data_IF_117008286358
#
_entry.id   IF_117008286358
#
_cell.length_a   1.000
_cell.length_b   1.000
_cell.length_c   1.000
_cell.angle_alpha   90.00
_cell.angle_beta   90.00
_cell.angle_gamma   90.00
#
_symmetry.space_group_name_H-M   'P 1'
#
loop_
_entity.id
_entity.type
_entity.pdbx_description
1 polymer ?
#
# COMPACT_ATOMS: atom_id res chain seq x y z
N UNK A 1 -37.75 -5.67 9.14
CA UNK A 1 -36.75 -6.90 9.57
C UNK A 1 -35.44 -5.76 9.27
N UNK A 2 -36.00 -4.55 8.84
CA UNK A 2 -34.74 -3.71 8.83
C UNK A 2 -34.27 -2.71 9.72
N UNK A 3 -34.69 -2.41 10.63
CA UNK A 3 -34.33 -1.96 11.68
C UNK A 3 -33.84 -2.43 12.53
N UNK A 4 -33.80 -3.79 12.89
CA UNK A 4 -32.76 -5.15 13.86
C UNK A 4 -31.84 -5.03 13.02
N UNK A 5 -31.26 -4.96 11.88
CA UNK A 5 -30.00 -4.73 11.37
C UNK A 5 -29.04 -3.47 11.67
N UNK A 6 -30.02 -2.39 12.06
CA UNK A 6 -29.18 -0.84 11.95
C UNK A 6 -29.52 -0.71 13.76
N UNK A 7 -30.76 -0.97 14.21
CA UNK A 7 -30.77 -0.56 15.55
C UNK A 7 -30.64 -1.76 16.72
N UNK A 8 -30.44 -2.91 16.44
CA UNK A 8 -30.23 -3.74 16.89
C UNK A 8 -28.61 -3.92 18.00
N UNK A 9 -29.17 -4.89 19.37
CA UNK A 9 -27.96 -4.75 19.78
C UNK A 9 -27.11 -6.47 19.51
N UNK A 10 -25.55 -6.47 19.51
CA UNK A 10 -25.37 -8.38 19.26
C UNK A 10 -25.55 -8.65 20.18
N UNK A 11 -24.45 -9.69 20.41
CA UNK A 11 -24.78 -10.77 21.43
C UNK A 11 -23.51 -10.33 22.57
N UNK A 12 -22.40 -9.51 21.96
CA UNK A 12 -22.11 -8.52 22.35
C UNK A 12 -21.72 -6.93 23.43
N UNK A 13 -23.55 -6.85 23.02
CA UNK A 13 -23.93 -5.63 23.44
C UNK A 13 -23.51 -4.37 22.96
N UNK A 14 -23.18 -4.60 21.51
CA UNK A 14 -22.77 -3.05 21.00
C UNK A 14 -23.94 -2.59 20.42
N UNK A 15 -24.36 -1.78 19.76
CA UNK A 15 -25.28 -0.86 19.19
C UNK A 15 -24.72 -1.08 17.95
N UNK A 16 -25.16 -1.49 17.00
CA UNK A 16 -25.38 -0.63 15.46
C UNK A 16 -25.64 0.37 15.11
N UNK A 17 -25.29 1.08 14.59
CA UNK A 17 -25.61 2.29 13.14
C UNK A 17 -25.51 2.05 12.29
N UNK A 18 -26.03 3.13 11.73
CA UNK A 18 -25.56 3.73 9.92
C UNK A 18 -24.31 4.41 9.91
N UNK A 19 -23.17 3.81 9.88
CA UNK A 19 -22.05 4.00 9.11
C UNK A 19 -21.90 5.39 8.08
N UNK A 20 -21.12 6.56 8.73
CA UNK A 20 -21.19 7.37 7.56
C UNK A 20 -21.21 6.99 6.23
N UNK A 21 -20.07 6.49 5.90
CA UNK A 21 -20.51 5.71 4.82
C UNK A 21 -21.62 5.09 3.76
N UNK A 22 -22.53 4.37 4.42
CA UNK A 22 -23.92 3.81 4.46
C UNK A 22 -24.46 4.66 4.10
N UNK A 23 -24.58 6.22 5.15
CA UNK A 23 -25.45 7.46 4.96
C UNK A 23 -25.23 7.88 3.70
N UNK A 24 -23.88 8.26 3.15
CA UNK A 24 -23.29 8.96 2.10
C UNK A 24 -24.08 7.74 0.87
N UNK A 25 -23.78 6.90 0.62
CA UNK A 25 -23.75 5.62 -0.30
C UNK A 25 -25.33 5.92 -0.55
N UNK A 26 -26.33 5.83 0.60
CA UNK A 26 -27.72 6.26 0.80
C UNK A 26 -28.43 7.76 -0.14
N UNK A 27 -27.37 8.70 -0.08
CA UNK A 27 -27.85 9.82 -0.81
C UNK A 27 -27.40 9.56 -2.05
N UNK A 28 -26.37 9.12 -2.27
CA UNK A 28 -26.12 8.88 -4.03
C UNK A 28 -26.65 7.95 -4.70
N UNK A 29 -26.97 6.60 -4.10
CA UNK A 29 -27.76 5.84 -4.65
C UNK A 29 -28.71 4.66 -3.20
N UNK A 30 -29.66 5.56 -2.98
CA UNK A 30 -30.79 3.90 -2.57
C UNK A 30 -30.56 2.26 -2.45
N UNK A 31 -30.76 2.64 -4.09
CA UNK A 31 -30.76 0.73 -4.82
C UNK A 31 -29.25 0.47 -4.27
N UNK A 32 -28.24 1.02 -4.46
CA UNK A 32 -26.98 0.64 -4.06
C UNK A 32 -26.83 0.68 -2.66
N UNK A 33 -27.01 1.66 -1.72
CA UNK A 33 -27.36 1.49 -0.27
C UNK A 33 -28.46 -0.15 0.10
N UNK A 34 -29.46 0.11 -0.73
CA UNK A 34 -30.46 -1.43 -0.25
C UNK A 34 -29.77 -2.76 -0.90
N UNK A 35 -28.72 -2.92 -2.12
CA UNK A 35 -28.12 -3.91 -2.08
C UNK A 35 -26.80 -4.11 -1.14
N UNK A 36 -26.47 -3.31 -0.87
CA UNK A 36 -24.53 -3.71 -0.53
C UNK A 36 -25.02 -3.63 0.84
N UNK A 37 -26.35 -2.78 1.94
CA UNK A 37 -26.00 -2.78 3.39
C UNK A 37 -26.99 -3.52 3.54
N UNK A 38 -28.42 -3.86 2.82
CA UNK A 38 -28.94 -4.80 3.47
C UNK A 38 -29.72 -6.11 2.52
N UNK A 39 -29.12 -6.32 1.61
CA UNK A 39 -29.14 -7.36 1.28
C UNK A 39 -27.69 -8.31 1.37
N UNK A 40 -26.51 -7.37 1.61
CA UNK A 40 -25.21 -7.91 1.86
C UNK A 40 -24.80 -8.24 0.13
N UNK A 41 -25.37 -8.04 -0.89
CA UNK A 41 -24.61 -8.43 -2.34
C UNK A 41 -23.64 -6.89 -2.89
N UNK A 42 -22.76 -7.49 -2.30
CA UNK A 42 -21.71 -7.23 -2.36
C UNK A 42 -20.91 -7.23 -4.07
N UNK A 43 -20.85 -5.73 -4.78
CA UNK A 43 -20.19 -6.75 -6.11
C UNK A 43 -19.10 -7.51 -5.80
N UNK A 44 -19.38 -8.59 -6.53
CA UNK A 44 -17.73 -9.78 -6.62
C UNK A 44 -16.68 -9.16 -6.37
N UNK A 45 -15.76 -8.04 -5.78
CA UNK A 45 -14.80 -8.10 -6.27
C UNK A 45 -13.56 -9.33 -6.40
N UNK A 46 -13.52 -9.33 -7.56
CA UNK A 46 -12.79 -9.98 -7.80
C UNK A 46 -11.60 -10.45 -7.63
N UNK A 47 -11.20 -11.68 -6.50
CA UNK A 47 -10.58 -11.49 -5.36
C UNK A 47 -9.20 -11.89 -6.03
N UNK A 48 -8.99 -11.42 -7.05
CA UNK A 48 -7.91 -11.64 -8.22
C UNK A 48 -7.53 -9.90 -8.30
N UNK A 49 -7.73 -9.23 -7.95
CA UNK A 49 -7.92 -7.71 -8.79
C UNK A 49 -7.12 -6.80 -7.30
N UNK A 50 -5.60 -6.56 -7.65
CA UNK A 50 -4.61 -5.70 -6.73
C UNK A 50 -5.65 -4.39 -6.53
N UNK A 51 -5.86 -4.11 -5.22
CA UNK A 51 -6.35 -2.54 -4.69
C UNK A 51 -5.38 -2.10 -5.01
N UNK A 52 -5.75 -0.63 -4.95
CA UNK A 52 -5.28 0.61 -4.96
C UNK A 52 -4.69 0.74 -3.83
N UNK A 53 -4.52 0.29 -2.96
CA UNK A 53 -4.05 0.60 -1.30
C UNK A 53 -2.61 -0.51 -0.83
N UNK A 54 -2.70 -1.92 -2.10
CA UNK A 54 -1.93 -2.84 -2.06
C UNK A 54 -1.05 -1.95 -3.20
N UNK A 55 -1.30 -1.56 -4.10
CA UNK A 55 -0.65 -0.96 -4.58
C UNK A 55 0.57 -0.06 -4.06
N UNK A 56 -0.34 1.01 -3.00
CA UNK A 56 0.52 1.78 -2.44
C UNK A 56 1.84 1.05 -1.51
N UNK A 57 1.02 -0.10 -0.72
CA UNK A 57 2.14 -0.95 0.21
C UNK A 57 2.88 -1.64 -0.26
N UNK A 58 3.53 -1.87 -1.64
CA UNK A 58 4.16 -2.53 -1.97
C UNK A 58 5.06 -1.39 -2.37
N UNK A 59 4.63 0.19 -3.46
CA UNK A 59 5.23 1.03 -3.34
C UNK A 59 6.29 1.39 -2.05
N UNK A 60 5.38 1.42 -0.82
CA UNK A 60 6.36 1.81 0.20
C UNK A 60 7.16 1.15 0.77
N UNK A 61 6.85 -0.65 0.81
CA UNK A 61 7.53 -1.62 1.43
C UNK A 61 9.20 -1.77 0.46
N UNK A 62 8.95 -0.80 -0.94
CA UNK A 62 9.86 -1.26 -1.89
C UNK A 62 11.14 -0.33 -1.29
N UNK A 63 10.88 1.23 -1.21
CA UNK A 63 11.82 1.98 -0.29
C UNK A 63 12.26 1.87 0.83
N UNK A 64 11.66 1.33 1.63
CA UNK A 64 11.47 0.83 2.79
C UNK A 64 12.61 -0.21 2.78
N UNK A 65 12.31 -1.04 2.06
CA UNK A 65 13.91 -2.33 2.13
C UNK A 65 15.29 -1.30 1.20
N UNK A 66 14.97 -0.55 0.27
CA UNK A 66 16.22 0.22 -0.24
C UNK A 66 16.82 1.03 0.51
N UNK A 67 16.09 1.26 1.29
CA UNK A 67 16.81 2.60 2.67
C UNK A 67 17.39 1.24 3.83
N UNK A 68 16.78 0.46 3.86
CA UNK A 68 16.90 -0.27 5.20
C UNK A 68 19.05 -0.73 4.45
N UNK A 69 18.67 -1.18 2.86
CA UNK A 69 20.61 -1.37 2.63
C UNK A 69 21.51 -0.12 3.01
N UNK A 70 21.29 0.30 3.40
CA UNK A 70 22.21 1.45 4.12
C UNK A 70 22.12 1.25 5.11
N UNK A 71 21.70 0.85 6.36
CA UNK A 71 21.74 0.70 7.74
C UNK A 71 23.06 -0.38 8.18
N UNK A 72 23.24 0.22 8.99
CA UNK A 72 25.14 -0.21 9.41
C UNK A 72 24.73 -0.82 10.61
N UNK A 73 23.89 -0.63 11.43
CA UNK A 73 23.45 -0.93 13.07
C UNK A 73 21.89 -0.74 13.09
N UNK A 74 21.73 -0.88 14.35
CA UNK A 74 20.25 -1.00 14.27
C UNK A 74 19.68 0.45 14.53
N UNK A 75 20.53 1.03 14.58
CA UNK A 75 20.32 2.98 14.91
C UNK A 75 20.59 3.69 13.78
N UNK A 76 22.06 3.54 13.67
CA UNK A 76 22.40 4.10 12.63
C UNK A 76 22.38 3.71 10.81
N UNK A 77 22.31 4.34 10.13
CA UNK A 77 22.13 4.78 8.56
C UNK A 77 23.72 5.16 7.98
N UNK A 78 24.44 4.78 7.12
CA UNK A 78 25.20 5.56 6.10
C UNK A 78 24.69 6.50 5.19
N UNK A 79 25.62 7.30 5.54
CA UNK A 79 25.18 8.84 4.68
C UNK A 79 25.50 8.39 2.85
N UNK A 80 24.06 8.29 2.42
CA UNK A 80 23.87 8.38 0.63
C UNK A 80 24.00 9.62 0.12
N UNK A 81 24.97 9.31 -0.80
CA UNK A 81 25.71 9.74 -1.85
C UNK A 81 24.95 9.31 -3.43
N UNK A 82 24.50 10.18 -4.21
CA UNK A 82 24.45 9.37 -5.18
C UNK A 82 25.00 8.42 -6.33
N UNK A 83 26.33 8.40 -5.75
CA UNK A 83 26.98 6.50 -6.62
C UNK A 83 26.14 5.45 -5.79
N UNK A 84 26.50 5.93 -4.40
CA UNK A 84 25.97 4.58 -3.93
C UNK A 84 24.93 4.26 -3.92
N UNK A 85 23.77 5.29 -3.84
CA UNK A 85 22.36 5.05 -4.38
C UNK A 85 22.32 4.32 -5.63
N UNK A 86 22.77 4.62 -6.90
CA UNK A 86 22.77 4.29 -8.05
C UNK A 86 23.46 3.00 -8.26
N UNK A 87 24.59 2.33 -7.26
CA UNK A 87 25.14 1.22 -7.24
C UNK A 87 24.08 -0.10 -6.84
N UNK A 88 23.49 0.67 -5.56
CA UNK A 88 22.51 -0.42 -4.92
C UNK A 88 21.40 -0.36 -5.42
N UNK A 89 21.09 0.39 -6.13
CA UNK A 89 20.01 0.11 -7.21
C UNK A 89 20.06 -0.52 -8.67
N UNK A 90 21.37 -0.61 -9.33
CA UNK A 90 21.57 -1.48 -10.25
C UNK A 90 21.99 -2.78 -9.86
N UNK A 91 22.37 -3.09 -8.56
CA UNK A 91 23.08 -4.31 -8.39
C UNK A 91 21.73 -5.29 -7.40
N UNK A 92 20.81 -4.45 -6.81
CA UNK A 92 20.11 -4.88 -5.88
C UNK A 92 18.38 -4.82 -6.56
N UNK A 93 17.68 -4.06 -7.38
CA UNK A 93 16.97 -4.05 -7.82
C UNK A 93 15.46 -4.95 -7.21
N UNK A 94 15.87 -6.10 -8.10
CA UNK A 94 15.22 -6.92 -8.35
C UNK A 94 15.13 -7.84 -6.83
N UNK A 95 15.80 -8.08 -6.27
CA UNK A 95 16.06 -8.58 -5.04
C UNK A 95 15.44 -7.96 -3.93
N UNK A 96 15.35 -6.23 -4.24
CA UNK A 96 14.54 -5.46 -2.96
C UNK A 96 13.02 -5.08 -3.94
N UNK A 97 12.80 -5.78 -5.13
CA UNK A 97 11.46 -5.76 -5.22
C UNK A 97 10.89 -7.25 -5.08
N UNK A 98 11.25 -7.86 -4.79
CA UNK A 98 10.72 -9.28 -4.48
C UNK A 98 10.80 -9.31 -3.00
N UNK A 99 11.79 -8.72 -2.23
CA UNK A 99 11.37 -8.57 -0.85
C UNK A 99 10.31 -7.75 -0.35
N UNK A 100 9.87 -6.42 -1.25
CA UNK A 100 8.21 -6.23 -0.79
C UNK A 100 7.27 -6.90 -1.29
N UNK A 101 7.10 -7.59 -2.17
CA UNK A 101 6.27 -8.65 -2.97
C UNK A 101 5.89 -9.51 -1.92
N UNK A 102 6.83 -10.41 -1.82
CA UNK A 102 6.88 -11.07 -0.29
C UNK A 102 6.09 -10.49 1.32
N UNK A 103 6.77 -9.19 1.42
CA UNK A 103 5.93 -8.62 2.49
C UNK A 103 4.34 -8.24 2.55
N UNK A 104 4.21 -8.10 0.97
CA UNK A 104 2.55 -7.93 0.63
C UNK A 104 1.96 -8.91 0.37
N UNK A 105 2.26 -9.91 0.72
CA UNK A 105 1.82 -11.15 0.17
C UNK A 105 1.75 -12.09 -0.77
N UNK A 106 2.71 -10.86 -1.71
CA UNK A 106 2.70 -11.80 -3.02
C UNK A 106 3.96 -12.39 -3.56
N UNK A 107 4.64 -13.49 -2.13
CA UNK A 107 5.88 -14.17 -2.87
C UNK A 107 6.16 -14.44 -3.96
N UNK A 108 5.03 -15.27 -5.02
CA UNK A 108 5.16 -15.32 -6.55
C UNK A 108 5.52 -14.55 -7.13
N UNK A 109 5.03 -13.45 -6.66
CA UNK A 109 4.85 -12.45 -8.13
C UNK A 109 3.64 -12.10 -8.12
N UNK A 110 3.21 -10.88 -9.27
CA UNK A 110 2.23 -10.17 -9.21
C UNK A 110 1.50 -11.15 -10.02
N UNK A 111 -0.03 -11.44 -10.24
CA UNK A 111 -0.57 -11.89 -11.16
C UNK A 111 -0.49 -11.52 -12.48
N UNK A 112 -0.06 -12.24 -13.64
CA UNK A 112 0.09 -11.51 -14.73
C UNK A 112 -1.64 -11.67 -15.78
N UNK A 113 -2.77 -11.41 -14.86
CA UNK A 113 -3.91 -11.04 -15.90
C UNK A 113 -4.44 -10.24 -15.39
N UNK A 114 -4.93 -9.91 -16.90
CA UNK A 114 -5.96 -8.70 -16.97
C UNK A 114 -5.69 -7.04 -16.46
N UNK A 115 -5.92 -6.69 -15.46
CA UNK A 115 -6.12 -5.70 -15.23
C UNK A 115 -4.78 -5.62 -14.00
N UNK A 116 -4.21 -6.92 -13.37
CA UNK A 116 -3.17 -6.74 -12.20
C UNK A 116 -1.84 -6.88 -13.12
N UNK A 117 -1.75 -7.20 -14.62
CA UNK A 117 -0.68 -6.89 -15.49
C UNK A 117 -0.73 -5.24 -15.87
N UNK A 118 -1.45 -4.49 -15.35
CA UNK A 118 -1.78 -3.16 -15.64
C UNK A 118 -0.66 -2.31 -14.23
N UNK A 119 -1.25 -3.03 -13.22
CA UNK A 119 -0.65 -2.34 -11.81
C UNK A 119 0.50 -2.62 -11.93
N UNK A 120 1.43 -3.90 -12.37
CA UNK A 120 2.30 -4.18 -12.33
C UNK A 120 3.22 -3.55 -13.30
N UNK A 121 3.08 -2.73 -14.14
CA UNK A 121 3.64 -2.24 -14.79
C UNK A 121 3.68 -0.66 -14.48
N UNK A 122 2.39 -0.52 -13.53
CA UNK A 122 2.40 0.71 -13.18
C UNK A 122 3.01 0.48 -11.73
N UNK A 123 3.21 -0.13 -11.03
CA UNK A 123 4.16 -0.19 -9.79
C UNK A 123 5.75 -0.18 -10.12
N UNK A 124 5.53 -0.59 -11.22
CA UNK A 124 7.34 -0.64 -11.81
C UNK A 124 7.65 1.16 -12.63
N UNK A 125 6.67 1.59 -12.74
CA UNK A 125 7.07 3.23 -13.76
C UNK A 125 7.42 3.75 -11.94
N UNK A 126 6.13 3.79 -11.18
CA UNK A 126 6.17 4.80 -10.01
C UNK A 126 7.56 4.75 -9.48
N UNK A 127 7.91 3.49 -8.98
CA UNK A 127 9.25 3.51 -8.31
C UNK A 127 10.26 3.51 -8.88
N UNK A 128 10.10 3.38 -10.46
CA UNK A 128 11.77 4.17 -11.47
C UNK A 128 11.23 5.58 -11.66
N UNK A 129 10.44 5.89 -11.97
CA UNK A 129 10.90 7.82 -11.18
C UNK A 129 10.44 8.26 -10.20
N UNK A 130 10.20 7.54 -8.96
CA UNK A 130 10.93 8.11 -7.85
C UNK A 130 12.70 7.67 -7.85
N UNK A 131 13.08 6.88 -7.96
CA UNK A 131 13.98 6.26 -8.48
C UNK A 131 15.10 7.24 -9.35
N UNK A 132 14.38 8.17 -10.32
CA UNK A 132 14.92 9.16 -10.88
C UNK A 132 15.01 10.28 -10.33
N UNK A 133 13.71 10.91 -9.62
CA UNK A 133 13.85 11.98 -8.48
C UNK A 133 14.91 12.12 -7.39
N UNK A 134 15.14 11.05 -6.41
CA UNK A 134 16.06 10.64 -5.98
C UNK A 134 17.62 10.90 -6.24
N UNK A 135 17.89 10.36 -7.32
CA UNK A 135 19.20 10.60 -8.12
C UNK A 135 19.42 11.96 -8.15
N UNK A 136 18.61 12.55 -9.04
CA UNK A 136 18.62 14.17 -9.30
C UNK A 136 18.80 14.97 -8.25
N UNK A 137 17.73 14.48 -7.02
CA UNK A 137 18.02 15.36 -5.58
C UNK A 137 19.45 15.04 -4.86
N UNK A 138 19.63 13.96 -4.84
CA UNK A 138 21.51 13.58 -4.29
C UNK A 138 22.48 14.25 -5.37
N UNK A 139 22.04 14.21 -6.48
CA UNK A 139 23.54 15.20 -7.24
C UNK A 139 24.34 16.31 -6.68
N UNK A 140 23.41 17.12 -5.41
CA UNK A 140 24.58 17.60 -4.96
C UNK A 140 24.42 17.94 -3.66
N UNK A 141 23.54 17.00 -3.09
CA UNK A 141 23.42 17.01 -1.76
C UNK A 141 23.70 15.25 -1.27
N UNK A 142 23.96 14.86 0.06
CA UNK A 142 24.22 13.89 0.86
C UNK A 142 23.19 13.62 1.50
N UNK A 143 22.31 12.55 2.11
CA UNK A 143 21.14 12.30 2.66
C UNK A 143 21.26 11.24 3.45
N UNK A 144 21.05 11.91 4.82
CA UNK A 144 21.53 11.21 6.39
C UNK A 144 19.99 10.81 6.81
N UNK A 145 19.36 9.37 6.43
CA UNK A 145 18.69 8.71 6.91
C UNK A 145 18.56 8.64 9.00
N UNK A 146 17.49 9.25 9.16
CA UNK A 146 17.39 9.33 10.69
C UNK A 146 16.48 8.45 10.94
N UNK A 147 15.26 7.77 10.55
CA UNK A 147 14.49 6.84 10.93
C UNK A 147 13.15 6.39 9.59
N UNK A 148 13.28 5.12 9.54
CA UNK A 148 12.30 4.79 8.20
C UNK A 148 10.93 4.15 8.66
N UNK A 149 10.09 4.67 8.29
CA UNK A 149 8.47 4.45 9.04
C UNK A 149 8.50 4.11 10.58
N UNK A 150 8.75 5.19 11.32
CA UNK A 150 8.15 5.24 12.84
C UNK A 150 7.24 5.65 13.30
N UNK A 151 5.99 4.52 13.53
CA UNK A 151 5.20 5.37 14.54
C UNK A 151 5.54 6.30 15.46
N UNK A 152 4.93 7.68 15.54
CA UNK A 152 5.36 8.99 16.08
C UNK A 152 3.51 8.00 16.61
N UNK A 153 3.82 7.61 17.97
CA UNK A 153 2.56 7.87 19.57
C UNK A 153 3.06 9.28 19.51
N UNK A 154 1.68 9.86 19.77
CA UNK A 154 1.22 11.61 20.26
C UNK A 154 0.74 10.80 21.77
#
# INVERSE_FOLDING_TARGET
MICKRFYGENEVGRKFGLSPTAISMYFKCPMMFYLNCIENINEDTHEELIQSNEIGNIIHSFFECLYEEFKINDIDYKQINQKDFEELVKNKYDEIYQKALTKNNFPNGLPNTGFNYLSKVLIKELIDNFIKYEKKFLKDKELKIIEIEKQLYH
#
